data_IF_364244904449
#
_entry.id   IF_364244904449
#
_cell.length_a   1.000
_cell.length_b   1.000
_cell.length_c   1.000
_cell.angle_alpha   90.00
_cell.angle_beta   90.00
_cell.angle_gamma   90.00
#
_symmetry.space_group_name_H-M   'P 1'
#
loop_
_entity.id
_entity.type
_entity.pdbx_description
1 polymer ?
#
# COMPACT_ATOMS: atom_id res chain seq x y z
N UNK A 1 -66.52 -43.65 -50.13
CA UNK A 1 -66.84 -41.58 -51.20
C UNK A 1 -65.20 -41.69 -50.88
N UNK A 2 -64.76 -40.69 -52.17
CA UNK A 2 -63.68 -40.02 -51.89
C UNK A 2 -64.00 -38.39 -50.98
N UNK A 3 -63.12 -38.02 -49.94
CA UNK A 3 -63.57 -36.78 -49.50
C UNK A 3 -62.70 -35.45 -50.41
N UNK A 4 -64.02 -34.32 -50.44
CA UNK A 4 -63.54 -33.74 -51.60
C UNK A 4 -62.74 -32.81 -50.77
N UNK A 5 -61.30 -32.00 -51.63
CA UNK A 5 -60.52 -31.25 -51.39
C UNK A 5 -61.18 -29.96 -51.40
N UNK A 6 -61.02 -28.66 -50.34
CA UNK A 6 -61.36 -27.23 -49.98
C UNK A 6 -60.43 -26.57 -49.55
N UNK A 7 -60.57 -25.48 -49.94
CA UNK A 7 -58.86 -24.34 -50.08
C UNK A 7 -59.72 -23.25 -49.71
N UNK A 8 -59.13 -23.15 -48.13
CA UNK A 8 -60.05 -21.72 -47.31
C UNK A 8 -58.65 -20.88 -47.44
N UNK A 9 -58.99 -19.56 -47.48
CA UNK A 9 -58.34 -18.21 -47.38
C UNK A 9 -58.13 -17.33 -45.33
N UNK A 10 -57.00 -17.13 -45.12
CA UNK A 10 -56.94 -16.93 -44.07
C UNK A 10 -56.30 -15.01 -44.15
N UNK A 11 -56.38 -14.64 -45.37
CA UNK A 11 -56.37 -13.03 -45.17
C UNK A 11 -56.95 -12.37 -46.48
N UNK A 12 -57.15 -10.88 -46.30
CA UNK A 12 -57.34 -9.68 -47.16
C UNK A 12 -58.82 -10.36 -47.05
N UNK A 13 -59.54 -9.85 -48.21
CA UNK A 13 -61.04 -9.58 -48.40
C UNK A 13 -61.60 -10.78 -48.82
N UNK A 14 -60.98 -12.02 -49.17
CA UNK A 14 -61.28 -13.60 -49.12
C UNK A 14 -61.28 -14.00 -47.76
N UNK A 15 -61.06 -13.58 -47.00
CA UNK A 15 -60.62 -14.44 -45.71
C UNK A 15 -61.74 -14.95 -45.16
N UNK A 16 -61.94 -16.46 -44.63
CA UNK A 16 -63.30 -16.87 -44.62
C UNK A 16 -63.63 -17.83 -45.62
N UNK A 17 -63.58 -16.94 -46.92
CA UNK A 17 -64.06 -18.31 -48.17
C UNK A 17 -63.22 -19.49 -48.29
N UNK A 18 -64.28 -20.42 -48.21
CA UNK A 18 -63.65 -22.10 -48.76
C UNK A 18 -64.40 -22.03 -49.69
N UNK A 19 -63.71 -22.86 -50.69
CA UNK A 19 -63.96 -22.94 -51.72
C UNK A 19 -63.18 -25.21 -52.08
N UNK A 20 -64.33 -25.24 -53.03
CA UNK A 20 -64.35 -26.96 -53.22
C UNK A 20 -63.10 -27.13 -54.37
N UNK A 21 -62.11 -28.07 -54.47
CA UNK A 21 -61.34 -27.88 -55.39
C UNK A 21 -62.01 -29.05 -56.50
N UNK A 22 -62.59 -29.03 -57.33
CA UNK A 22 -63.25 -30.25 -58.22
C UNK A 22 -62.54 -30.42 -59.19
N UNK A 23 -61.35 -31.33 -59.26
CA UNK A 23 -60.24 -31.99 -59.84
C UNK A 23 -59.31 -30.71 -60.15
N UNK A 24 -60.36 -29.83 -60.68
CA UNK A 24 -59.33 -28.35 -60.55
C UNK A 24 -59.43 -27.27 -60.79
N UNK A 25 -58.72 -26.45 -59.82
CA UNK A 25 -59.07 -24.58 -59.80
C UNK A 25 -58.11 -24.07 -59.93
N UNK A 26 -58.36 -23.15 -60.43
CA UNK A 26 -57.49 -21.82 -60.67
C UNK A 26 -57.71 -20.35 -60.49
N UNK A 27 -56.63 -20.15 -59.63
CA UNK A 27 -56.05 -18.80 -58.75
C UNK A 27 -56.01 -17.25 -60.41
N UNK A 28 -56.24 -16.60 -60.52
CA UNK A 28 -55.46 -15.73 -61.86
C UNK A 28 -55.65 -14.20 -61.08
N UNK A 29 -54.38 -13.20 -61.71
CA UNK A 29 -54.49 -11.93 -61.15
C UNK A 29 -55.58 -10.99 -61.82
N UNK A 30 -56.08 -11.69 -63.26
CA UNK A 30 -57.04 -10.85 -63.72
C UNK A 30 -58.31 -10.77 -63.70
N UNK A 31 -59.33 -9.61 -63.92
CA UNK A 31 -60.17 -8.92 -63.19
C UNK A 31 -61.55 -9.68 -64.03
N UNK A 32 -61.49 -9.84 -65.34
CA UNK A 32 -61.86 -10.39 -66.72
C UNK A 32 -61.67 -11.99 -66.72
N UNK A 33 -62.86 -12.43 -66.09
CA UNK A 33 -62.37 -14.06 -66.84
C UNK A 33 -63.70 -14.51 -67.24
N UNK A 34 -64.29 -15.45 -68.16
CA UNK A 34 -64.89 -16.38 -68.90
C UNK A 34 -65.09 -17.81 -68.76
N UNK A 35 -63.93 -18.26 -67.88
CA UNK A 35 -63.57 -19.67 -67.79
C UNK A 35 -64.48 -20.10 -66.44
N UNK A 36 -64.75 -21.24 -66.85
CA UNK A 36 -65.12 -22.38 -65.43
C UNK A 36 -64.52 -22.42 -64.63
N UNK A 37 -64.40 -22.73 -63.11
CA UNK A 37 -63.49 -23.26 -62.44
C UNK A 37 -61.99 -22.06 -62.31
N UNK A 38 -62.73 -20.85 -62.65
CA UNK A 38 -61.24 -19.75 -62.47
C UNK A 38 -61.63 -18.65 -61.23
N UNK A 39 -61.06 -18.76 -60.19
CA UNK A 39 -61.08 -17.06 -59.27
C UNK A 39 -60.15 -16.00 -59.32
N UNK A 40 -61.20 -15.24 -59.97
CA UNK A 40 -59.89 -13.78 -59.85
C UNK A 40 -59.60 -13.63 -58.66
N UNK A 41 -58.63 -12.96 -58.28
CA UNK A 41 -57.74 -12.44 -57.07
C UNK A 41 -56.54 -11.42 -57.56
N UNK A 42 -57.25 -10.69 -58.00
CA UNK A 42 -56.39 -9.37 -58.72
C UNK A 42 -55.63 -8.26 -57.05
N UNK A 43 -55.98 -8.65 -56.16
CA UNK A 43 -55.56 -7.96 -54.56
C UNK A 43 -54.31 -8.77 -54.97
N UNK A 44 -54.09 -9.70 -55.05
CA UNK A 44 -53.18 -10.42 -54.36
C UNK A 44 -51.99 -11.15 -55.78
N UNK A 45 -52.36 -11.15 -56.82
CA UNK A 45 -51.51 -11.66 -57.89
C UNK A 45 -51.88 -11.25 -58.98
N UNK A 46 -50.66 -10.91 -59.57
CA UNK A 46 -50.20 -9.75 -60.87
C UNK A 46 -50.97 -10.44 -62.16
N UNK A 47 -51.50 -9.60 -62.82
CA UNK A 47 -52.34 -9.93 -64.23
C UNK A 47 -51.85 -11.34 -64.85
N UNK A 48 -50.27 -11.22 -64.91
CA UNK A 48 -49.46 -12.63 -65.62
C UNK A 48 -49.84 -13.75 -64.77
N UNK A 49 -50.05 -13.39 -62.92
CA UNK A 49 -50.05 -14.94 -62.57
C UNK A 49 -51.31 -15.64 -62.55
N UNK A 50 -51.14 -17.00 -62.77
CA UNK A 50 -51.86 -18.23 -62.75
C UNK A 50 -50.93 -19.07 -62.18
N UNK A 51 -51.97 -19.58 -60.90
CA UNK A 51 -51.66 -20.64 -59.71
C UNK A 51 -52.90 -21.75 -60.04
N UNK A 52 -52.77 -22.80 -60.87
CA UNK A 52 -53.61 -24.09 -60.85
C UNK A 52 -53.25 -24.96 -59.68
N UNK A 53 -54.42 -25.46 -58.76
CA UNK A 53 -54.82 -26.31 -57.78
C UNK A 53 -55.12 -27.51 -58.68
N UNK A 54 -54.71 -28.72 -59.03
CA UNK A 54 -55.12 -29.98 -59.31
C UNK A 54 -54.91 -30.99 -58.46
N UNK A 55 -56.03 -31.92 -58.37
CA UNK A 55 -55.87 -33.01 -57.56
C UNK A 55 -55.51 -34.19 -58.22
N UNK A 56 -54.09 -34.41 -57.58
CA UNK A 56 -53.23 -35.62 -58.01
C UNK A 56 -53.55 -36.90 -56.88
N UNK A 57 -54.04 -38.11 -57.46
CA UNK A 57 -54.95 -38.94 -56.51
C UNK A 57 -55.01 -38.58 -55.25
N UNK A 58 -53.94 -38.23 -54.16
CA UNK A 58 -54.56 -38.24 -52.49
C UNK A 58 -54.34 -37.21 -52.03
N UNK A 59 -53.17 -36.19 -53.44
CA UNK A 59 -52.71 -34.99 -53.11
C UNK A 59 -53.42 -33.70 -53.75
N UNK A 60 -53.12 -32.37 -53.64
CA UNK A 60 -52.91 -31.39 -54.10
C UNK A 60 -52.09 -30.83 -54.93
N UNK A 61 -51.87 -30.93 -56.29
CA UNK A 61 -51.12 -30.00 -56.49
C UNK A 61 -50.90 -28.71 -56.78
N UNK A 62 -50.39 -27.63 -56.71
CA UNK A 62 -50.17 -26.56 -56.58
C UNK A 62 -48.82 -26.15 -58.39
N UNK A 63 -49.58 -25.53 -59.14
CA UNK A 63 -48.83 -25.06 -60.13
C UNK A 63 -48.86 -24.04 -60.06
N UNK A 64 -47.53 -23.27 -60.49
CA UNK A 64 -47.32 -21.63 -60.67
C UNK A 64 -47.20 -20.73 -59.67
N UNK A 65 -47.02 -21.60 -58.16
CA UNK A 65 -46.84 -20.86 -56.98
C UNK A 65 -45.50 -20.49 -57.33
N UNK A 66 -45.31 -19.30 -56.72
CA UNK A 66 -43.62 -18.90 -56.84
C UNK A 66 -43.21 -19.33 -58.10
N UNK A 67 -43.40 -19.93 -59.44
CA UNK A 67 -43.06 -20.35 -60.74
C UNK A 67 -42.43 -21.84 -60.49
N UNK A 68 -43.12 -22.29 -59.45
CA UNK A 68 -42.55 -24.02 -59.12
C UNK A 68 -44.46 -25.08 -58.93
N UNK A 69 -43.78 -26.13 -59.15
CA UNK A 69 -44.54 -26.94 -58.82
C UNK A 69 -43.93 -27.63 -57.68
N UNK A 70 -45.41 -27.57 -56.71
CA UNK A 70 -45.81 -27.76 -55.30
C UNK A 70 -46.41 -28.89 -54.95
N UNK A 71 -46.21 -29.85 -54.26
CA UNK A 71 -47.48 -30.81 -53.64
C UNK A 71 -47.63 -30.31 -52.17
N UNK A 72 -49.03 -29.47 -51.85
CA UNK A 72 -49.35 -29.28 -50.85
C UNK A 72 -50.02 -30.27 -50.12
N UNK A 73 -49.63 -29.84 -48.56
CA UNK A 73 -49.66 -30.95 -47.40
C UNK A 73 -50.48 -30.65 -46.67
N UNK A 74 -51.81 -31.50 -46.39
CA UNK A 74 -52.95 -31.16 -45.60
C UNK A 74 -52.85 -30.23 -44.46
N UNK A 75 -53.39 -29.26 -44.42
CA UNK A 75 -53.60 -28.37 -43.22
C UNK A 75 -52.83 -27.59 -42.99
N UNK A 76 -51.35 -27.42 -44.05
CA UNK A 76 -50.41 -26.34 -43.76
C UNK A 76 -50.70 -25.58 -44.31
N UNK A 77 -50.49 -24.36 -43.92
CA UNK A 77 -50.89 -22.78 -43.57
C UNK A 77 -49.40 -22.46 -44.52
N UNK A 78 -49.93 -22.14 -46.10
CA UNK A 78 -49.06 -21.57 -47.41
C UNK A 78 -49.53 -20.15 -46.93
N UNK A 79 -48.33 -19.48 -47.76
CA UNK A 79 -48.21 -17.91 -47.81
C UNK A 79 -47.82 -17.58 -48.76
N UNK A 80 -48.20 -16.68 -50.41
CA UNK A 80 -47.32 -15.74 -50.79
C UNK A 80 -48.32 -14.81 -51.40
N UNK A 81 -47.11 -13.65 -51.75
CA UNK A 81 -47.62 -12.41 -52.08
C UNK A 81 -48.67 -11.88 -51.10
N UNK A 82 -48.92 -12.38 -49.92
CA UNK A 82 -49.93 -11.50 -48.90
C UNK A 82 -51.62 -12.08 -48.88
N UNK A 83 -51.65 -13.41 -49.84
CA UNK A 83 -52.41 -14.18 -49.92
C UNK A 83 -52.32 -15.46 -49.24
N UNK A 84 -53.36 -15.70 -47.85
CA UNK A 84 -52.45 -16.76 -47.07
C UNK A 84 -53.57 -17.90 -47.24
N UNK A 85 -53.48 -19.14 -47.31
CA UNK A 85 -54.71 -20.05 -47.66
C UNK A 85 -54.03 -21.64 -46.75
N UNK A 86 -54.52 -22.44 -46.89
CA UNK A 86 -54.54 -24.10 -46.37
C UNK A 86 -55.63 -24.86 -47.10
N UNK A 87 -55.11 -25.77 -47.68
CA UNK A 87 -55.86 -27.14 -48.38
C UNK A 87 -56.29 -28.22 -47.38
N UNK A 88 -57.20 -28.26 -46.92
CA UNK A 88 -57.92 -29.64 -46.23
C UNK A 88 -59.28 -30.52 -46.94
N UNK A 89 -59.07 -31.89 -46.63
CA UNK A 89 -60.19 -33.00 -46.78
C UNK A 89 -61.11 -32.08 -45.93
N UNK A 90 -62.91 -31.98 -46.32
CA UNK A 90 -63.91 -32.31 -46.21
C UNK A 90 -64.24 -32.96 -44.54
N UNK A 91 -64.29 -32.13 -43.49
CA UNK A 91 -64.51 -32.82 -42.52
C UNK A 91 -63.05 -32.78 -41.92
N UNK A 92 -61.79 -32.46 -42.12
CA UNK A 92 -60.29 -32.56 -41.69
C UNK A 92 -59.87 -31.56 -41.50
N UNK A 93 -60.51 -30.51 -41.47
CA UNK A 93 -59.80 -28.86 -41.00
C UNK A 93 -59.48 -28.70 -39.48
N UNK A 94 -58.07 -28.66 -39.76
CA UNK A 94 -57.28 -28.49 -38.65
C UNK A 94 -55.79 -27.29 -38.81
N UNK A 95 -56.19 -25.93 -39.36
CA UNK A 95 -54.79 -25.35 -39.82
C UNK A 95 -53.40 -25.04 -39.03
N UNK A 96 -52.36 -25.48 -39.19
CA UNK A 96 -51.63 -25.16 -38.19
C UNK A 96 -51.00 -24.13 -38.20
N UNK A 97 -51.43 -23.28 -36.84
CA UNK A 97 -51.38 -21.70 -36.96
C UNK A 97 -49.95 -21.51 -35.84
N UNK A 98 -48.89 -21.27 -36.48
CA UNK A 98 -47.85 -21.09 -35.39
C UNK A 98 -48.31 -19.17 -34.73
N UNK A 99 -48.34 -19.95 -33.32
CA UNK A 99 -48.52 -18.59 -32.99
C UNK A 99 -47.20 -18.12 -31.71
N UNK A 100 -46.40 -16.88 -32.49
CA UNK A 100 -45.57 -16.38 -31.94
C UNK A 100 -45.50 -15.19 -30.65
N UNK A 101 -45.58 -16.41 -29.48
CA UNK A 101 -45.84 -15.08 -27.84
C UNK A 101 -44.57 -14.64 -27.40
N UNK A 102 -43.36 -14.98 -28.15
CA UNK A 102 -42.12 -14.54 -27.71
C UNK A 102 -41.79 -13.43 -28.38
N UNK A 103 -42.47 -13.03 -29.50
CA UNK A 103 -42.07 -11.20 -29.69
C UNK A 103 -43.46 -10.66 -29.55
N UNK A 104 -44.49 -11.01 -29.07
CA UNK A 104 -45.16 -10.25 -28.27
C UNK A 104 -44.81 -9.97 -26.65
N UNK A 105 -44.44 -10.45 -25.83
CA UNK A 105 -43.22 -10.19 -24.97
C UNK A 105 -42.18 -9.28 -24.71
N UNK A 106 -41.55 -9.61 -25.92
CA UNK A 106 -40.23 -8.76 -26.85
C UNK A 106 -39.79 -7.57 -25.78
N UNK A 107 -40.72 -6.37 -25.55
CA UNK A 107 -40.43 -5.34 -24.78
C UNK A 107 -40.34 -5.34 -23.26
N UNK A 108 -41.28 -6.12 -22.90
CA UNK A 108 -41.38 -6.04 -21.41
C UNK A 108 -39.82 -7.28 -21.01
N UNK A 109 -40.04 -8.13 -21.53
CA UNK A 109 -38.59 -8.77 -21.34
C UNK A 109 -36.67 -7.67 -21.29
N UNK A 110 -37.45 -7.17 -22.33
CA UNK A 110 -36.11 -5.82 -22.43
C UNK A 110 -35.84 -4.65 -21.09
N UNK A 111 -37.37 -4.37 -20.68
CA UNK A 111 -37.50 -3.48 -19.70
C UNK A 111 -37.21 -4.16 -18.14
N UNK A 112 -37.46 -5.57 -17.99
CA UNK A 112 -37.03 -6.43 -17.15
C UNK A 112 -35.43 -6.82 -17.08
N UNK A 113 -34.79 -6.81 -18.05
CA UNK A 113 -33.20 -7.08 -18.32
C UNK A 113 -32.67 -5.97 -17.77
N UNK A 114 -32.87 -4.48 -18.45
CA UNK A 114 -32.36 -3.00 -18.08
C UNK A 114 -32.51 -2.93 -16.68
N UNK A 115 -33.70 -3.15 -16.27
CA UNK A 115 -34.10 -3.01 -14.35
C UNK A 115 -33.21 -3.45 -13.63
N UNK A 116 -33.09 -4.64 -13.89
CA UNK A 116 -32.32 -6.04 -12.89
C UNK A 116 -30.73 -5.50 -12.94
N UNK A 117 -30.54 -5.26 -14.68
CA UNK A 117 -28.69 -4.60 -15.00
C UNK A 117 -28.75 -3.01 -13.60
N UNK A 118 -29.87 -2.31 -13.86
CA UNK A 118 -29.59 -0.93 -13.21
C UNK A 118 -29.67 -1.28 -11.92
N UNK A 119 -30.41 -2.07 -11.16
CA UNK A 119 -30.30 -2.16 -9.65
C UNK A 119 -28.89 -3.45 -9.25
N UNK A 120 -28.81 -4.36 -10.22
CA UNK A 120 -27.13 -5.02 -9.58
C UNK A 120 -26.19 -3.50 -9.65
N UNK A 121 -25.82 -2.74 -11.24
CA UNK A 121 -24.91 -1.55 -10.96
C UNK A 121 -25.00 -0.87 -9.83
N UNK A 122 -26.34 -0.26 -9.53
CA UNK A 122 -26.26 -0.05 -8.60
C UNK A 122 -26.18 0.39 -7.16
N UNK A 123 -27.04 -1.49 -6.67
CA UNK A 123 -26.30 -2.43 -5.81
C UNK A 123 -24.52 -2.31 -5.62
N UNK A 124 -23.82 -2.44 -6.65
CA UNK A 124 -22.62 -3.03 -6.33
C UNK A 124 -21.87 -1.59 -6.13
N UNK A 125 -22.26 -0.42 -6.89
CA UNK A 125 -21.16 1.03 -6.67
C UNK A 125 -22.04 1.65 -5.28
N UNK A 126 -22.93 1.11 -4.82
CA UNK A 126 -23.36 1.67 -3.69
C UNK A 126 -22.38 1.05 -2.38
N UNK A 127 -22.56 -0.43 -2.29
CA UNK A 127 -21.96 -1.21 -1.70
C UNK A 127 -20.34 -0.84 -1.64
N UNK A 128 -19.60 -0.63 -2.47
CA UNK A 128 -18.42 -0.52 -2.71
C UNK A 128 -17.89 0.72 -2.29
N UNK A 129 -18.91 2.02 -2.18
CA UNK A 129 -18.43 3.61 -1.40
C UNK A 129 -18.79 3.02 -0.27
N UNK A 130 -19.50 2.45 0.50
CA UNK A 130 -19.80 1.94 1.70
C UNK A 130 -19.16 1.19 2.32
N UNK A 131 -18.41 -0.16 1.60
CA UNK A 131 -17.16 -0.32 1.99
C UNK A 131 -15.37 0.59 2.09
N UNK A 132 -15.71 1.45 0.74
CA UNK A 132 -14.65 2.62 1.00
C UNK A 132 -14.42 3.51 2.29
N UNK A 133 -15.87 3.93 2.72
CA UNK A 133 -15.82 4.76 3.58
C UNK A 133 -15.54 4.10 5.14
N UNK A 134 -16.26 2.91 4.97
CA UNK A 134 -15.71 2.25 6.52
C UNK A 134 -14.57 1.67 6.40
N UNK A 135 -13.36 1.58 5.68
CA UNK A 135 -12.41 1.01 5.31
C UNK A 135 -11.68 2.67 5.70
N UNK A 136 -12.09 3.98 5.27
CA UNK A 136 -11.49 5.06 5.55
C UNK A 136 -11.86 4.92 7.46
N UNK A 137 -13.07 4.79 7.97
CA UNK A 137 -13.17 5.03 8.95
C UNK A 137 -12.56 4.09 10.32
N UNK A 138 -11.83 2.72 9.42
CA UNK A 138 -11.05 2.21 10.20
C UNK A 138 -9.57 2.75 10.44
N UNK A 139 -9.33 3.10 9.50
CA UNK A 139 -7.74 3.75 9.12
C UNK A 139 -8.04 5.05 10.02
N UNK A 140 -8.58 5.51 10.29
CA UNK A 140 -8.63 6.64 11.32
C UNK A 140 -8.59 6.49 12.55
N UNK A 141 -9.19 5.21 13.37
CA UNK A 141 -9.41 4.73 14.64
C UNK A 141 -8.10 3.95 14.59
N UNK A 142 -7.84 3.27 13.74
CA UNK A 142 -5.73 2.83 13.46
C UNK A 142 -5.25 3.82 14.23
N UNK A 143 -5.26 4.81 13.96
CA UNK A 143 -4.25 5.69 14.01
C UNK A 143 -2.81 6.24 13.24
N UNK A 144 -2.47 5.69 14.30
CA UNK A 144 -0.52 5.08 14.17
C UNK A 144 -0.11 3.41 13.83
N UNK A 145 0.69 2.88 13.10
CA UNK A 145 1.00 1.80 13.66
C UNK A 145 1.56 1.11 12.16
N UNK A 146 1.77 -0.08 12.41
CA UNK A 146 2.58 -0.61 11.20
C UNK A 146 2.31 -2.01 11.02
N UNK A 147 2.44 -2.89 10.01
CA UNK A 147 1.78 -3.97 9.64
C UNK A 147 2.98 -4.58 9.42
N UNK A 148 3.32 -5.76 10.07
CA UNK A 148 4.44 -6.92 10.08
C UNK A 148 3.99 -8.46 10.23
N UNK A 149 4.43 -9.25 9.35
CA UNK A 149 3.90 -10.62 9.45
C UNK A 149 2.31 -11.03 9.34
N UNK A 150 1.59 -9.85 9.02
CA UNK A 150 0.14 -10.32 8.67
C UNK A 150 -0.34 -9.54 10.23
N UNK A 151 0.09 -8.93 10.92
CA UNK A 151 -0.37 -8.02 12.05
C UNK A 151 -0.12 -6.68 11.67
N UNK A 152 -1.21 -5.90 12.70
CA UNK A 152 -1.07 -4.61 13.02
C UNK A 152 -0.90 -4.68 14.68
N UNK A 153 0.84 -3.50 13.93
CA UNK A 153 1.06 -3.46 15.52
C UNK A 153 0.32 -1.61 15.94
N UNK A 154 -0.05 -1.56 16.89
CA UNK A 154 -0.46 -0.60 17.09
C UNK A 154 -0.69 0.37 18.47
N UNK A 155 -0.50 1.41 18.76
CA UNK A 155 -0.31 2.17 19.88
C UNK A 155 -1.71 2.57 20.73
N UNK A 156 -2.46 2.42 20.19
CA UNK A 156 -3.76 3.31 20.56
C UNK A 156 -4.69 1.81 21.12
N UNK A 157 -4.84 1.57 22.59
CA UNK A 157 -5.62 0.36 22.44
C UNK A 157 -7.34 0.41 22.68
N UNK A 158 -7.19 2.17 23.16
CA UNK A 158 -8.95 2.45 23.56
C UNK A 158 -9.86 2.21 22.38
N UNK A 159 -9.34 2.56 21.08
CA UNK A 159 -10.10 3.04 20.16
C UNK A 159 -10.53 1.35 19.00
N UNK A 160 -9.42 0.55 19.70
CA UNK A 160 -9.68 -1.10 18.78
C UNK A 160 -11.28 -1.43 19.16
N UNK A 161 -11.48 -1.47 19.99
CA UNK A 161 -13.39 -1.60 19.94
C UNK A 161 -14.56 -0.95 19.01
N UNK A 162 -13.75 -0.26 18.22
CA UNK A 162 -14.26 0.39 17.21
C UNK A 162 -13.64 -0.54 15.76
N UNK A 163 -13.30 -1.43 15.93
CA UNK A 163 -12.85 -1.87 15.05
C UNK A 163 -13.50 -3.58 14.21
N UNK A 164 -13.54 -4.18 13.53
CA UNK A 164 -14.40 -5.01 13.09
C UNK A 164 -13.46 -6.19 14.42
N UNK A 165 -15.06 -7.30 15.50
CA UNK A 165 -14.55 -7.84 16.12
C UNK A 165 -13.27 -9.01 15.81
N UNK A 166 -13.49 -9.94 14.76
CA UNK A 166 -12.59 -10.69 13.91
C UNK A 166 -10.92 -9.81 13.49
N UNK A 167 -10.93 -8.75 13.30
CA UNK A 167 -9.02 -8.16 13.45
C UNK A 167 -8.58 -8.35 15.20
N UNK A 168 -9.51 -8.57 15.72
CA UNK A 168 -9.08 -8.67 17.32
C UNK A 168 -7.88 -9.96 17.44
N UNK A 169 -7.66 -10.74 16.85
CA UNK A 169 -6.65 -11.73 16.70
C UNK A 169 -5.41 -10.89 15.21
N UNK A 170 -5.13 -10.42 15.03
CA UNK A 170 -4.37 -9.59 14.21
C UNK A 170 -3.87 -8.41 14.64
N UNK A 171 -4.23 -7.87 15.73
CA UNK A 171 -3.49 -6.57 16.49
C UNK A 171 -3.33 -6.95 17.17
N UNK A 172 -1.49 -6.27 17.48
CA UNK A 172 -1.03 -6.49 18.60
C UNK A 172 -0.82 -5.40 19.08
N UNK A 173 -1.23 -4.88 20.35
CA UNK A 173 -0.76 -3.49 20.77
C UNK A 173 0.31 -3.36 21.87
N UNK A 174 1.36 -1.97 20.71
CA UNK A 174 2.60 -1.94 21.57
C UNK A 174 2.26 -1.12 23.25
N UNK A 175 3.21 -1.26 24.13
CA UNK A 175 3.71 -0.63 25.10
C UNK A 175 3.88 1.31 24.65
N UNK A 176 3.33 2.07 25.47
CA UNK A 176 3.73 3.79 25.04
C UNK A 176 4.59 4.29 25.76
N UNK A 177 5.63 3.48 26.72
CA UNK A 177 6.29 4.15 27.38
C UNK A 177 7.78 4.44 26.79
N UNK A 178 8.45 5.18 27.04
CA UNK A 178 9.74 5.96 26.59
C UNK A 178 9.92 5.81 24.84
N UNK A 179 9.28 5.50 23.89
CA UNK A 179 9.41 5.22 22.50
C UNK A 179 8.93 6.57 21.93
N UNK A 180 10.18 7.15 21.31
CA UNK A 180 9.80 7.95 19.87
C UNK A 180 8.96 7.69 18.82
N UNK A 181 8.11 8.08 18.37
CA UNK A 181 7.28 8.20 16.91
C UNK A 181 7.62 9.10 15.92
N UNK A 182 7.62 7.90 14.81
CA UNK A 182 8.12 8.68 13.90
C UNK A 182 7.34 8.32 13.22
N UNK A 183 6.96 9.17 12.06
CA UNK A 183 5.49 9.28 11.03
C UNK A 183 6.26 8.41 9.69
N UNK A 184 7.35 8.06 9.09
CA UNK A 184 7.88 8.10 8.37
C UNK A 184 9.05 6.70 9.05
N UNK A 185 8.87 5.94 8.07
CA UNK A 185 10.11 4.44 8.23
C UNK A 185 11.26 4.44 8.21
N UNK A 186 11.95 5.43 6.98
CA UNK A 186 13.04 6.28 6.81
C UNK A 186 13.84 6.97 7.69
N UNK A 187 14.81 6.63 8.71
CA UNK A 187 15.30 7.72 9.57
C UNK A 187 16.27 7.71 9.13
N UNK A 188 16.88 9.20 9.48
CA UNK A 188 17.89 9.34 9.13
C UNK A 188 18.32 9.53 10.65
N UNK A 189 19.92 9.31 11.00
CA UNK A 189 19.98 9.83 12.56
C UNK A 189 21.49 10.73 11.92
N UNK A 190 20.97 12.03 12.66
CA UNK A 190 21.99 13.10 12.48
C UNK A 190 22.17 13.74 14.45
N UNK A 191 23.14 13.96 14.18
CA UNK A 191 24.03 14.47 15.78
C UNK A 191 23.59 15.49 15.63
N UNK A 192 22.85 16.27 16.85
CA UNK A 192 22.01 17.53 17.48
C UNK A 192 23.14 18.84 17.08
N UNK A 193 24.67 18.03 18.11
CA UNK A 193 25.80 19.13 18.33
C UNK A 193 26.38 19.30 16.86
N UNK A 194 26.61 18.50 15.70
CA UNK A 194 27.21 18.60 14.38
C UNK A 194 26.39 18.69 13.24
N UNK A 195 24.99 19.04 13.53
CA UNK A 195 24.39 18.39 11.96
C UNK A 195 24.84 17.38 11.39
N UNK A 196 25.67 16.27 11.53
CA UNK A 196 26.29 15.39 10.99
C UNK A 196 25.50 13.80 11.19
N UNK A 197 25.47 13.15 10.12
CA UNK A 197 25.57 11.53 10.12
C UNK A 197 25.81 11.52 11.01
N UNK A 198 24.78 10.44 11.91
CA UNK A 198 25.76 9.21 13.09
C UNK A 198 25.47 7.95 12.58
N UNK A 199 26.70 7.52 12.71
CA UNK A 199 26.40 5.68 12.58
C UNK A 199 26.26 5.12 13.38
N UNK A 200 24.69 4.35 13.01
CA UNK A 200 24.09 3.62 13.97
C UNK A 200 23.94 2.12 13.29
N UNK A 201 23.52 1.28 14.27
CA UNK A 201 23.08 -0.65 14.11
C UNK A 201 21.54 -0.44 13.83
N UNK A 202 20.66 -0.88 13.30
CA UNK A 202 19.47 -1.26 13.49
C UNK A 202 19.50 -3.04 14.31
N UNK A 203 18.93 -3.10 15.23
CA UNK A 203 18.48 -4.45 15.53
C UNK A 203 17.12 -4.60 15.75
N UNK A 204 16.44 -5.57 15.40
CA UNK A 204 15.45 -6.44 15.14
C UNK A 204 15.08 -7.45 16.84
N UNK A 205 13.79 -6.53 16.99
CA UNK A 205 13.48 -7.42 18.70
C UNK A 205 11.82 -8.09 17.86
N UNK A 206 11.28 -8.28 18.78
CA UNK A 206 9.79 -9.01 18.84
C UNK A 206 8.75 -8.17 18.44
N UNK A 207 9.07 -6.87 19.05
CA UNK A 207 7.74 -5.64 18.74
C UNK A 207 8.47 -4.58 18.11
N UNK A 208 9.57 -4.57 18.11
CA UNK A 208 10.05 -3.68 17.64
C UNK A 208 11.34 -3.53 16.83
N UNK A 209 11.87 -2.82 16.06
CA UNK A 209 13.41 -2.35 15.68
C UNK A 209 14.43 -1.45 16.76
N UNK A 210 15.51 -1.49 17.55
CA UNK A 210 16.53 -0.79 18.26
C UNK A 210 17.18 -0.18 17.35
N UNK A 211 17.23 1.10 17.26
CA UNK A 211 18.26 1.88 16.69
C UNK A 211 19.62 1.94 17.69
N UNK A 212 20.31 1.65 17.53
CA UNK A 212 21.77 1.88 18.92
C UNK A 212 22.99 2.59 18.11
N UNK A 213 23.24 3.50 18.82
CA UNK A 213 24.10 4.61 18.18
C UNK A 213 25.17 4.75 18.91
N UNK A 214 26.50 4.79 19.04
CA UNK A 214 27.49 5.10 19.87
C UNK A 214 27.85 5.95 20.28
N UNK A 215 27.56 6.67 21.60
CA UNK A 215 27.65 8.45 22.08
C UNK A 215 28.83 8.31 22.68
N UNK A 216 29.62 7.56 22.96
CA UNK A 216 31.10 7.61 23.53
C UNK A 216 30.54 7.83 25.00
N UNK A 217 29.34 7.46 25.62
CA UNK A 217 28.58 8.01 27.08
C UNK A 217 29.55 7.62 28.28
N UNK A 218 30.47 5.92 28.22
CA UNK A 218 31.55 5.84 29.03
C UNK A 218 32.57 6.72 29.12
N UNK A 219 33.26 6.61 28.35
CA UNK A 219 34.48 7.54 28.10
C UNK A 219 34.16 9.07 28.54
N UNK A 220 33.01 9.79 27.95
CA UNK A 220 32.50 10.99 28.69
C UNK A 220 32.37 11.12 30.32
N UNK A 221 31.79 9.91 30.30
CA UNK A 221 31.92 10.19 32.47
C UNK A 221 33.12 9.32 33.08
N UNK A 222 34.04 8.75 32.24
CA UNK A 222 35.30 8.98 33.22
C UNK A 222 35.88 10.16 33.04
N UNK A 223 36.12 10.71 32.06
CA UNK A 223 36.74 12.37 31.61
C UNK A 223 35.86 13.07 32.53
N UNK A 224 34.57 13.04 32.63
CA UNK A 224 33.81 13.95 33.65
C UNK A 224 34.38 13.15 35.50
N UNK A 225 34.18 12.00 35.62
CA UNK A 225 34.67 11.47 36.91
C UNK A 225 36.28 12.44 37.48
N UNK A 226 37.22 12.14 36.00
CA UNK A 226 38.45 12.37 36.32
C UNK A 226 38.49 13.58 36.31
N UNK A 227 38.05 14.51 36.07
CA UNK A 227 37.96 16.13 35.66
C UNK A 227 37.52 16.65 36.51
N UNK A 228 36.34 16.16 37.87
CA UNK A 228 35.55 16.83 38.67
C UNK A 228 36.88 16.79 39.57
N UNK A 229 37.97 15.59 40.02
CA UNK A 229 38.51 15.70 40.64
C UNK A 229 40.06 16.15 40.68
N UNK A 230 39.92 16.73 39.16
CA UNK A 230 41.53 17.10 39.08
C UNK A 230 42.26 16.29 38.82
N UNK A 231 42.18 15.33 38.26
CA UNK A 231 43.09 14.05 37.74
C UNK A 231 43.43 14.36 36.30
N UNK A 232 44.24 14.56 36.06
CA UNK A 232 45.28 15.04 34.50
C UNK A 232 44.74 13.46 33.53
N UNK A 233 44.38 13.37 32.86
CA UNK A 233 44.11 12.18 31.98
C UNK A 233 44.52 12.61 30.33
N UNK A 234 44.56 11.42 29.83
CA UNK A 234 44.50 11.33 28.09
C UNK A 234 43.97 9.96 27.82
N UNK A 235 43.65 9.38 26.57
CA UNK A 235 43.07 8.29 26.08
C UNK A 235 43.84 8.12 25.09
N UNK A 236 44.80 6.81 25.36
CA UNK A 236 45.36 6.13 23.60
C UNK A 236 44.77 4.94 23.65
N UNK A 237 44.22 4.79 22.85
CA UNK A 237 43.55 3.20 22.11
C UNK A 237 42.51 2.69 23.34
N UNK A 238 42.62 1.54 23.92
CA UNK A 238 41.65 1.12 25.20
C UNK A 238 42.28 1.77 26.81
N UNK A 239 43.23 2.68 26.85
CA UNK A 239 44.34 2.99 27.85
C UNK A 239 43.92 4.25 28.03
N UNK A 240 43.55 4.70 29.53
CA UNK A 240 43.12 5.89 30.34
C UNK A 240 44.77 6.32 31.10
N UNK A 241 45.71 6.76 30.59
CA UNK A 241 46.62 7.84 30.72
C UNK A 241 46.59 8.48 31.75
N UNK A 242 46.36 8.38 33.55
CA UNK A 242 46.48 9.51 34.33
C UNK A 242 47.72 9.83 35.63
N UNK A 243 47.11 11.10 35.79
CA UNK A 243 48.42 11.59 36.30
C UNK A 243 48.89 10.97 38.41
N UNK A 244 47.60 10.38 38.81
CA UNK A 244 47.33 9.34 40.26
C UNK A 244 46.69 8.13 39.77
N UNK A 245 47.38 7.38 39.55
CA UNK A 245 46.55 5.62 39.25
C UNK A 245 45.41 5.65 40.22
N UNK A 246 46.05 5.72 41.98
CA UNK A 246 46.05 4.61 43.71
C UNK A 246 44.16 6.05 43.37
N UNK A 247 44.22 7.27 43.00
CA UNK A 247 43.09 8.17 43.55
C UNK A 247 42.44 7.92 41.99
N UNK A 248 42.60 7.92 41.18
CA UNK A 248 41.97 7.83 39.78
C UNK A 248 40.99 6.63 39.62
N UNK A 249 41.51 5.08 40.49
CA UNK A 249 41.04 4.18 40.77
C UNK A 249 39.96 3.95 41.81
N UNK A 250 40.11 4.99 42.87
CA UNK A 250 39.33 4.98 43.71
C UNK A 250 37.90 5.83 43.02
N UNK A 251 38.30 7.06 42.39
CA UNK A 251 37.25 8.17 41.88
C UNK A 251 36.59 7.13 40.82
N UNK A 252 37.07 6.37 39.58
CA UNK A 252 36.05 5.50 39.07
C UNK A 252 35.45 5.10 40.13
N UNK A 253 36.12 3.85 40.98
CA UNK A 253 35.11 3.27 41.42
C UNK A 253 34.00 3.57 42.46
N UNK A 254 34.04 4.46 42.48
CA UNK A 254 33.14 5.49 43.56
C UNK A 254 32.03 5.86 42.90
N UNK A 255 32.51 6.42 41.45
CA UNK A 255 31.48 6.50 40.49
C UNK A 255 30.53 5.26 39.52
N UNK A 256 31.20 4.28 40.29
CA UNK A 256 30.49 3.59 39.52
C UNK A 256 31.17 2.67 38.10
N UNK A 257 32.36 2.96 38.28
CA UNK A 257 33.29 2.57 36.78
C UNK A 257 34.34 1.84 37.32
N UNK A 258 33.88 0.86 37.75
CA UNK A 258 34.57 -0.33 38.15
C UNK A 258 35.41 -1.09 36.66
N UNK A 259 34.09 -0.94 35.31
CA UNK A 259 35.10 -1.52 34.58
C UNK A 259 36.17 -0.96 34.28
N UNK A 260 36.36 0.18 33.95
CA UNK A 260 37.38 1.31 33.86
C UNK A 260 38.86 1.23 34.10
N UNK A 261 38.43 0.79 35.47
CA UNK A 261 39.89 0.43 36.29
C UNK A 261 41.15 -0.61 35.77
N UNK A 262 40.68 -1.53 35.23
CA UNK A 262 41.68 -1.93 34.37
C UNK A 262 42.67 -1.90 32.96
N UNK A 263 41.67 -0.62 32.91
CA UNK A 263 42.80 -0.23 31.53
C UNK A 263 43.28 1.46 32.11
N UNK A 264 43.45 2.03 33.64
CA UNK A 264 43.94 3.19 33.61
C UNK A 264 45.24 2.77 33.70
N UNK A 265 46.19 3.36 33.56
CA UNK A 265 47.80 3.12 33.62
C UNK A 265 48.39 4.80 33.92
N UNK A 266 49.43 4.72 34.21
CA UNK A 266 50.42 5.45 34.52
C UNK A 266 50.79 6.71 33.88
N UNK A 267 50.58 7.94 33.79
CA UNK A 267 51.44 8.66 32.96
C UNK A 267 52.65 8.42 32.65
N UNK A 268 53.54 7.83 32.13
CA UNK A 268 55.22 7.74 32.64
C UNK A 268 55.87 9.07 31.72
N UNK A 269 55.74 10.08 33.32
CA UNK A 269 56.27 11.57 33.23
C UNK A 269 57.42 11.14 34.37
N UNK A 270 57.17 10.04 35.11
CA UNK A 270 58.19 9.75 36.22
C UNK A 270 58.38 10.95 37.06
N UNK A 271 57.37 12.01 37.31
CA UNK A 271 57.96 13.70 37.18
C UNK A 271 57.03 13.64 38.98
N UNK A 272 57.65 14.13 39.79
CA UNK A 272 57.50 14.20 41.22
C UNK A 272 56.29 15.54 41.16
N UNK A 273 55.29 15.42 41.73
CA UNK A 273 54.40 16.19 41.82
C UNK A 273 54.81 17.30 43.05
N UNK A 274 55.18 18.31 43.05
CA UNK A 274 54.96 19.83 44.17
C UNK A 274 53.48 20.29 44.53
N UNK A 275 53.38 19.89 45.99
CA UNK A 275 52.27 20.53 46.38
C UNK A 275 52.60 21.95 45.92
N UNK A 276 51.56 22.57 46.60
CA UNK A 276 51.39 23.76 47.39
C UNK A 276 51.71 24.32 48.42
N UNK A 277 52.21 23.88 49.34
CA UNK A 277 52.78 23.79 49.97
C UNK A 277 54.54 23.91 50.22
N UNK A 278 55.01 23.72 49.14
CA UNK A 278 56.03 23.31 48.57
C UNK A 278 56.06 24.50 47.38
N UNK A 279 55.78 24.72 47.16
CA UNK A 279 55.44 25.92 46.13
C UNK A 279 55.24 27.34 46.32
N UNK A 280 55.88 27.98 46.98
CA UNK A 280 55.65 29.15 47.66
C UNK A 280 56.13 30.26 47.05
N UNK A 281 55.49 30.11 45.36
CA UNK A 281 56.20 30.74 44.79
C UNK A 281 54.97 31.61 43.96
N UNK A 282 55.05 32.75 43.66
CA UNK A 282 54.24 33.40 42.75
C UNK A 282 54.26 33.63 40.88
N UNK A 283 53.33 33.25 40.23
CA UNK A 283 53.98 33.06 38.80
C UNK A 283 53.33 34.18 38.30
N UNK A 284 54.33 35.28 37.36
CA UNK A 284 54.08 36.34 36.83
C UNK A 284 54.26 35.86 34.88
N UNK A 285 52.89 36.28 34.15
CA UNK A 285 53.06 36.52 32.99
C UNK A 285 53.37 37.77 32.42
N UNK A 286 54.25 38.17 31.62
CA UNK A 286 54.70 39.17 31.20
C UNK A 286 54.70 39.29 29.26
N UNK A 287 53.72 40.73 29.01
CA UNK A 287 53.60 40.10 27.39
C UNK A 287 55.02 40.48 26.58
N UNK A 288 56.31 41.03 26.74
CA UNK A 288 57.69 41.43 26.40
C UNK A 288 58.99 40.58 26.95
N UNK A 289 58.58 40.36 28.50
CA UNK A 289 60.14 39.68 29.04
C UNK A 289 60.13 38.43 29.60
N UNK A 290 59.09 37.47 28.93
CA UNK A 290 58.76 36.13 29.15
C UNK A 290 57.77 35.79 30.81
N UNK A 291 58.17 34.22 31.45
CA UNK A 291 57.05 34.08 31.92
C UNK A 291 58.15 33.90 33.37
N UNK A 292 58.16 34.19 34.49
CA UNK A 292 59.03 34.28 35.67
C UNK A 292 58.19 34.03 37.44
N UNK A 293 59.39 33.27 38.00
CA UNK A 293 58.48 32.85 39.20
C UNK A 293 58.93 33.79 40.23
N UNK A 294 58.59 34.30 41.03
CA UNK A 294 58.79 35.55 42.20
C UNK A 294 58.62 34.99 43.31
N UNK A 295 59.38 35.27 44.58
CA UNK A 295 59.36 35.35 45.98
C UNK A 295 60.10 36.92 46.48
N UNK A 296 59.83 36.72 47.39
CA UNK A 296 60.55 37.70 48.36
C UNK A 296 62.08 37.88 48.39
N UNK A 297 63.13 36.68 47.82
CA UNK A 297 64.09 36.91 47.55
C UNK A 297 64.68 36.94 46.32
N UNK A 298 63.75 36.69 45.16
CA UNK A 298 63.94 37.46 44.14
C UNK A 298 63.13 36.80 43.01
N UNK A 299 63.90 37.36 41.33
CA UNK A 299 62.73 36.66 40.80
C UNK A 299 63.21 35.28 39.10
N UNK A 300 62.84 34.25 39.05
CA UNK A 300 63.79 33.20 38.30
C UNK A 300 62.35 32.79 37.00
N UNK A 301 63.49 32.77 35.90
CA UNK A 301 63.09 32.41 34.55
C UNK A 301 63.43 31.21 34.22
N UNK A 302 62.92 30.51 33.44
CA UNK A 302 63.32 29.11 32.88
C UNK A 302 64.71 29.43 32.48
N UNK A 303 65.54 28.53 32.77
CA UNK A 303 66.80 28.12 33.02
C UNK A 303 67.88 28.73 34.43
N UNK A 304 66.36 29.38 35.39
CA UNK A 304 66.89 29.72 36.62
C UNK A 304 67.13 28.42 37.96
N UNK A 305 67.93 28.06 38.46
CA UNK A 305 68.05 27.77 39.46
C UNK A 305 67.34 28.01 40.93
N UNK A 306 66.20 27.32 41.53
CA UNK A 306 64.86 27.79 42.47
C UNK A 306 65.76 26.57 43.73
N UNK A 307 65.54 27.36 44.71
CA UNK A 307 66.24 26.63 46.07
C UNK A 307 65.51 25.88 46.20
N UNK A 308 65.50 24.35 46.55
CA UNK A 308 64.96 23.27 46.99
C UNK A 308 64.16 22.40 45.86
N UNK A 309 64.09 23.18 44.76
CA UNK A 309 63.06 22.83 43.96
C UNK A 309 63.86 22.46 42.15
N UNK A 310 65.06 23.10 41.98
CA UNK A 310 65.88 22.32 40.82
C UNK A 310 65.73 23.94 40.04
N UNK A 311 66.45 23.43 38.63
CA UNK A 311 66.59 24.26 37.98
C UNK A 311 65.08 24.06 36.57
N UNK A 312 64.23 25.18 36.58
CA UNK A 312 63.48 25.56 35.87
C UNK A 312 63.65 25.45 34.70
N UNK A 313 62.42 24.11 33.61
CA UNK A 313 62.67 23.90 32.53
C UNK A 313 61.82 24.34 31.91
N UNK A 314 60.59 24.49 32.02
CA UNK A 314 59.45 25.36 31.41
C UNK A 314 58.63 26.13 32.81
N UNK A 315 58.22 26.75 32.10
CA UNK A 315 57.10 27.75 32.62
C UNK A 315 55.63 28.23 31.70
N UNK A 316 54.64 27.18 31.53
CA UNK A 316 53.66 27.54 31.08
C UNK A 316 52.21 27.88 31.57
N UNK A 317 51.40 27.76 31.15
CA UNK A 317 50.52 28.48 31.48
C UNK A 317 49.20 27.30 32.71
N UNK A 318 49.86 26.04 32.31
CA UNK A 318 49.03 25.07 33.12
C UNK A 318 49.95 24.34 34.19
N UNK A 319 51.06 24.58 33.88
CA UNK A 319 52.37 23.80 35.00
C UNK A 319 53.67 24.27 34.78
N UNK A 320 54.54 24.63 35.92
CA UNK A 320 55.64 24.38 36.47
C UNK A 320 57.11 23.65 36.19
N UNK A 321 57.79 23.16 35.43
CA UNK A 321 58.19 22.42 35.27
C UNK A 321 59.67 22.32 35.93
N UNK A 322 60.40 21.62 37.16
CA UNK A 322 61.79 21.31 37.57
C UNK A 322 62.77 20.09 36.96
N UNK A 323 63.64 20.46 37.22
CA UNK A 323 65.23 19.22 37.13
C UNK A 323 65.84 19.48 38.32
N UNK A 324 65.79 18.91 39.23
CA UNK A 324 66.76 18.70 40.28
C UNK A 324 68.21 17.93 40.22
N UNK A 325 68.52 17.55 38.72
CA UNK A 325 69.49 17.15 38.47
C UNK A 325 69.75 14.80 38.40
N UNK A 326 68.42 14.70 39.22
CA UNK A 326 68.04 13.93 39.32
C UNK A 326 66.45 12.88 38.23
N UNK A 327 65.89 14.05 38.83
CA UNK A 327 64.40 13.40 38.23
C UNK A 327 63.66 15.16 38.06
N UNK A 328 62.32 14.75 37.02
CA UNK A 328 61.76 15.82 36.96
C UNK A 328 60.49 15.87 38.03
N UNK A 329 60.20 17.43 38.07
CA UNK A 329 59.60 17.86 39.29
C UNK A 329 58.22 18.73 38.56
N UNK A 330 57.36 18.85 38.71
CA UNK A 330 56.25 19.80 38.25
C UNK A 330 55.54 20.16 39.26
N UNK A 331 55.09 21.84 39.42
CA UNK A 331 53.90 22.45 39.78
C UNK A 331 52.65 21.95 38.55
N UNK A 332 51.64 21.69 39.05
CA UNK A 332 50.52 22.05 38.21
C UNK A 332 49.81 23.69 38.99
N UNK A 333 49.73 24.42 37.69
CA UNK A 333 48.64 25.64 37.90
C UNK A 333 47.07 25.90 38.03
N UNK A 334 46.88 25.84 39.65
CA UNK A 334 45.44 25.84 39.62
C UNK A 334 44.75 26.57 39.44
N UNK A 335 43.90 26.66 37.70
CA UNK A 335 43.73 28.14 36.94
C UNK A 335 42.03 28.06 37.69
N UNK A 336 41.84 29.27 38.75
CA UNK A 336 40.82 29.60 39.44
C UNK A 336 39.99 30.29 38.60
N UNK A 337 38.58 29.45 37.57
CA UNK A 337 37.91 30.06 36.87
C UNK A 337 36.84 31.40 37.77
#
# INVERSE_FOLDING_TARGET
MKAMWLLEFFSGCVKGVTLPIENKLVLVGSSEIKEDNVIPLAEFLTPEERIELEEQGSTIQAIGLAKKKLTLVENKIYRYRGLTFCVYRQGKRNPALKRFRLRQFQPLLLVTVAVHLLLAIGGYTFNAARQNQQFGDYLQVIGSGYIKDGQLYTSKLSEVSQLPKYWGNFIHTMSVENYLRASQFNLELVSDYSGKPLKGEITSLADRDQIRVETFELDNRVMAALGKHAISFYKQGDHWFVSDPARAKQVLTDAGLSQTVGTLKSRADGADLITDAEFPYSIFYTSHSGRYLYDELGRYWEGSEVPKLGVIQEISEDRVVFFDGKQTRVYLIQVKK
#
